data_IF_834136207478
#
_entry.id   IF_834136207478
#
_cell.length_a   1.000
_cell.length_b   1.000
_cell.length_c   1.000
_cell.angle_alpha   90.00
_cell.angle_beta   90.00
_cell.angle_gamma   90.00
#
_symmetry.space_group_name_H-M   'P 1'
#
loop_
_entity.id
_entity.type
_entity.pdbx_description
1 polymer ?
#
# COMPACT_ATOMS: atom_id res chain seq x y z
N UNK A 1 33.27 15.27 19.27
CA UNK A 1 34.53 15.55 18.69
C UNK A 1 35.17 16.76 18.03
N UNK A 2 34.43 17.15 17.21
CA UNK A 2 34.79 18.45 16.72
C UNK A 2 34.79 19.44 17.74
N UNK A 3 33.37 19.64 18.20
CA UNK A 3 32.99 20.83 19.15
C UNK A 3 33.81 20.75 20.05
N UNK A 4 34.50 19.69 21.00
CA UNK A 4 35.94 19.66 21.52
C UNK A 4 36.95 20.03 21.05
N UNK A 5 37.69 19.92 19.90
CA UNK A 5 38.40 20.25 19.00
C UNK A 5 38.38 21.66 18.76
N UNK A 6 37.07 22.33 18.45
CA UNK A 6 36.94 23.62 18.06
C UNK A 6 36.98 24.69 19.16
N UNK A 7 36.25 24.18 20.38
CA UNK A 7 36.51 24.71 21.86
C UNK A 7 37.72 24.97 22.27
N UNK A 8 39.01 23.93 21.86
CA UNK A 8 40.48 23.90 22.65
C UNK A 8 41.26 25.10 21.64
N UNK A 9 40.84 25.13 20.61
CA UNK A 9 40.99 26.45 19.58
C UNK A 9 40.58 27.92 20.07
N UNK A 10 39.44 27.86 21.23
CA UNK A 10 38.82 29.17 21.26
C UNK A 10 38.22 29.80 20.70
N UNK A 11 37.40 28.64 19.30
CA UNK A 11 36.43 29.04 18.45
C UNK A 11 34.79 28.73 19.63
N UNK A 12 33.92 29.45 19.08
CA UNK A 12 32.52 29.02 19.42
C UNK A 12 32.03 28.57 18.23
N UNK A 13 31.28 27.57 18.50
CA UNK A 13 30.10 26.75 18.23
C UNK A 13 28.56 27.30 17.87
N UNK A 14 27.85 27.96 16.95
CA UNK A 14 26.74 27.45 16.44
C UNK A 14 26.21 26.36 15.62
N UNK A 15 25.82 25.26 16.62
CA UNK A 15 24.83 24.45 15.82
C UNK A 15 23.84 24.24 15.13
N UNK A 16 23.23 23.51 14.05
CA UNK A 16 22.05 23.49 13.49
C UNK A 16 22.16 22.14 12.84
N UNK A 17 20.82 21.56 12.96
CA UNK A 17 20.59 20.91 12.35
C UNK A 17 19.94 20.61 11.23
N UNK A 18 20.51 19.69 10.11
CA UNK A 18 19.74 19.87 8.97
C UNK A 18 20.45 18.49 7.77
N UNK A 19 19.46 17.92 7.25
CA UNK A 19 19.23 16.87 6.47
C UNK A 19 20.71 16.96 5.31
N UNK A 20 21.48 15.98 4.83
CA UNK A 20 22.25 15.68 3.98
C UNK A 20 22.25 14.65 3.34
N UNK A 21 22.07 14.33 1.96
CA UNK A 21 22.22 13.32 1.20
C UNK A 21 22.91 12.39 1.12
N UNK A 22 24.41 12.54 1.57
CA UNK A 22 25.64 12.74 1.31
C UNK A 22 26.34 12.24 2.42
N UNK A 23 26.02 13.12 3.71
CA UNK A 23 27.09 12.89 5.05
C UNK A 23 26.01 12.51 6.16
N UNK A 24 26.75 11.01 6.48
CA UNK A 24 25.64 10.30 7.41
C UNK A 24 25.54 11.25 8.57
N UNK A 25 24.35 10.54 9.08
CA UNK A 25 23.74 11.61 10.65
C UNK A 25 25.01 11.33 11.85
N UNK A 26 24.68 12.74 12.37
CA UNK A 26 25.62 13.24 13.55
C UNK A 26 27.18 13.58 12.67
N UNK A 27 27.65 14.04 11.44
CA UNK A 27 28.54 14.43 11.12
C UNK A 27 28.35 15.60 10.08
N UNK A 28 29.29 16.33 10.59
CA UNK A 28 29.02 17.72 10.21
C UNK A 28 29.17 18.15 8.36
N UNK A 29 27.92 18.28 8.13
CA UNK A 29 27.54 18.64 6.38
C UNK A 29 28.22 19.55 6.28
N UNK A 30 28.02 20.63 6.65
CA UNK A 30 28.65 22.08 6.03
C UNK A 30 29.45 23.06 7.39
N UNK A 31 29.92 23.40 7.38
CA UNK A 31 30.64 24.58 8.16
C UNK A 31 30.33 26.27 7.64
N UNK A 32 30.18 27.11 8.43
CA UNK A 32 30.52 28.48 7.43
C UNK A 32 31.20 29.26 9.01
N UNK A 33 31.85 30.45 8.59
CA UNK A 33 32.44 31.65 9.80
C UNK A 33 30.99 32.97 8.56
N UNK A 34 30.00 33.47 9.81
CA UNK A 34 29.27 34.21 9.51
C UNK A 34 29.95 35.86 8.91
N UNK A 35 31.09 35.91 10.02
CA UNK A 35 31.58 37.14 9.85
C UNK A 35 33.17 37.20 8.73
N UNK A 36 33.09 35.67 8.11
CA UNK A 36 34.26 35.61 6.92
C UNK A 36 33.55 34.48 5.67
N UNK A 37 32.52 34.95 4.93
CA UNK A 37 31.98 33.91 4.08
C UNK A 37 33.14 33.49 3.16
N UNK A 38 34.08 33.88 2.93
CA UNK A 38 35.24 33.12 2.35
C UNK A 38 36.65 32.02 2.90
N UNK A 39 36.03 32.20 3.97
CA UNK A 39 37.27 31.49 4.61
C UNK A 39 37.00 29.86 4.32
N UNK A 40 38.35 29.16 4.43
CA UNK A 40 38.54 27.90 3.93
C UNK A 40 39.22 27.18 5.39
N UNK A 41 39.42 25.52 5.24
CA UNK A 41 40.09 24.95 6.13
C UNK A 41 41.66 25.50 5.85
N UNK A 42 42.24 25.61 6.79
CA UNK A 42 43.36 25.68 6.88
C UNK A 42 43.47 27.81 7.57
N UNK A 43 42.73 28.39 7.11
CA UNK A 43 42.79 29.92 7.64
C UNK A 43 43.20 30.32 8.95
N UNK A 44 44.15 30.94 9.10
CA UNK A 44 43.97 31.68 10.85
C UNK A 44 42.43 32.77 11.25
N UNK A 45 41.85 32.74 12.00
CA UNK A 45 40.91 32.85 13.20
C UNK A 45 41.08 33.66 14.31
N UNK A 46 40.54 34.98 14.29
CA UNK A 46 40.84 35.07 15.99
C UNK A 46 40.04 34.32 16.83
N UNK A 47 40.58 34.54 18.26
CA UNK A 47 39.57 33.76 19.40
C UNK A 47 38.31 34.48 19.43
N UNK A 48 37.26 33.56 19.72
CA UNK A 48 36.13 33.95 20.14
C UNK A 48 35.08 34.32 18.30
N UNK A 49 35.87 33.69 17.30
CA UNK A 49 35.09 33.33 16.04
C UNK A 49 33.96 32.90 16.00
N UNK A 50 32.77 32.76 15.99
CA UNK A 50 31.50 31.73 15.68
C UNK A 50 31.61 31.17 14.47
N UNK A 51 31.71 29.87 14.33
CA UNK A 51 31.55 28.64 13.80
C UNK A 51 30.25 28.68 13.45
N UNK A 52 29.43 28.68 12.40
CA UNK A 52 28.13 28.09 12.03
C UNK A 52 28.56 26.49 11.75
N UNK A 53 28.08 25.50 12.45
CA UNK A 53 27.87 23.64 11.49
C UNK A 53 26.74 23.10 11.62
N UNK A 54 26.05 22.91 10.14
CA UNK A 54 25.36 21.99 10.35
C UNK A 54 25.91 20.81 10.36
N UNK A 55 25.03 20.11 11.33
CA UNK A 55 25.11 18.76 11.57
C UNK A 55 24.01 17.45 10.75
N UNK A 56 24.56 16.73 10.20
CA UNK A 56 23.76 16.06 9.27
C UNK A 56 22.64 14.82 10.58
N UNK A 57 21.27 14.57 9.52
CA UNK A 57 20.44 14.23 10.69
C UNK A 57 20.56 13.45 9.14
N UNK A 58 20.97 12.52 8.56
CA UNK A 58 20.87 11.94 7.24
C UNK A 58 20.05 12.34 5.99
N UNK A 59 19.54 11.47 5.06
CA UNK A 59 18.66 12.21 4.22
C UNK A 59 17.30 12.77 4.91
N UNK A 60 16.82 13.64 3.47
CA UNK A 60 15.60 14.12 3.92
C UNK A 60 14.61 13.26 3.81
N UNK A 61 13.63 12.85 4.77
CA UNK A 61 12.91 11.95 4.56
C UNK A 61 11.59 12.30 3.22
N UNK A 62 11.19 10.91 2.77
CA UNK A 62 10.28 11.26 1.50
C UNK A 62 8.87 11.33 1.30
N UNK A 63 8.09 12.04 1.32
CA UNK A 63 6.79 12.02 1.40
C UNK A 63 6.44 10.30 0.47
N UNK A 64 5.93 9.66 1.35
CA UNK A 64 5.24 8.52 0.43
C UNK A 64 3.93 8.94 -0.61
N UNK A 65 4.11 8.54 -1.92
CA UNK A 65 2.82 8.96 -2.89
C UNK A 65 1.65 8.17 -3.01
N UNK A 66 0.41 8.68 -3.67
CA UNK A 66 -0.60 7.59 -3.60
C UNK A 66 -0.49 6.55 -4.95
N UNK A 67 -0.57 5.07 -4.49
CA UNK A 67 -0.26 4.03 -5.52
C UNK A 67 -1.12 3.58 -5.94
N UNK A 68 -2.38 3.52 -5.42
CA UNK A 68 -3.96 3.23 -5.26
C UNK A 68 -4.17 3.28 -6.80
N UNK A 69 -4.45 2.00 -7.22
CA UNK A 69 -5.16 2.42 -9.01
C UNK A 69 -4.02 2.23 -10.28
N UNK A 70 -2.55 2.45 -9.28
CA UNK A 70 -1.76 2.04 -10.93
C UNK A 70 -1.30 0.48 -10.67
N UNK A 71 -0.62 0.57 -11.90
CA UNK A 71 0.02 -0.81 -12.33
C UNK A 71 1.47 -0.71 -10.79
N UNK A 72 1.73 -2.06 -10.86
CA UNK A 72 3.11 -2.39 -10.21
C UNK A 72 3.93 -1.72 -10.60
N UNK A 73 4.77 -1.70 -11.75
CA UNK A 73 5.31 -1.02 -12.66
C UNK A 73 5.94 0.43 -12.41
N UNK A 74 4.28 1.14 -12.65
CA UNK A 74 3.92 2.50 -12.74
C UNK A 74 4.68 2.74 -11.27
N UNK A 75 4.18 2.24 -10.39
CA UNK A 75 4.42 2.75 -9.04
C UNK A 75 5.76 2.71 -8.67
N UNK A 76 6.82 1.67 -9.46
CA UNK A 76 7.92 0.97 -9.14
C UNK A 76 8.68 2.10 -9.42
N UNK A 77 8.29 2.92 -10.85
CA UNK A 77 9.23 3.93 -11.06
C UNK A 77 9.29 5.39 -10.37
N UNK A 78 7.97 5.48 -10.10
CA UNK A 78 7.27 6.53 -8.86
C UNK A 78 8.02 6.38 -7.87
N UNK A 79 8.32 5.32 -7.24
CA UNK A 79 8.96 5.21 -5.86
C UNK A 79 10.41 5.45 -6.39
N UNK A 80 11.40 4.90 -7.30
CA UNK A 80 12.59 4.72 -7.27
C UNK A 80 13.25 6.75 -7.59
N UNK A 81 12.19 7.33 -8.53
CA UNK A 81 12.28 8.64 -8.47
C UNK A 81 12.21 9.15 -6.87
N UNK A 82 11.28 8.57 -5.54
CA UNK A 82 11.41 9.05 -4.51
C UNK A 82 12.81 8.55 -4.09
N UNK A 83 13.29 7.65 -4.36
CA UNK A 83 14.77 7.06 -3.84
C UNK A 83 14.03 5.81 -2.55
N UNK A 84 12.40 5.41 -2.94
CA UNK A 84 11.86 4.30 -2.46
C UNK A 84 12.34 3.04 -3.33
N UNK A 85 11.39 1.91 -2.30
CA UNK A 85 11.67 0.29 -2.90
C UNK A 85 10.06 0.40 -2.69
N UNK A 86 9.73 -0.83 -4.04
CA UNK A 86 8.47 -0.98 -3.63
C UNK A 86 8.71 -2.25 -3.32
N UNK A 87 7.38 -3.17 -2.70
CA UNK A 87 7.75 -4.43 -1.91
C UNK A 87 6.19 -5.43 -2.50
N UNK A 88 6.03 -5.88 -3.30
CA UNK A 88 4.95 -6.83 -3.56
C UNK A 88 4.78 -7.80 -3.15
N UNK A 89 3.56 -7.75 -2.08
CA UNK A 89 2.67 -8.78 -1.18
C UNK A 89 2.15 -9.89 -1.80
N UNK A 90 1.11 -10.69 -1.57
CA UNK A 90 0.23 -11.83 -1.75
C UNK A 90 -0.98 -10.68 -2.50
N UNK A 91 -1.19 -11.14 -3.58
CA UNK A 91 -2.21 -10.61 -4.34
C UNK A 91 -3.78 -10.73 -3.52
N UNK A 92 -4.54 -10.10 -3.25
CA UNK A 92 -5.90 -9.67 -2.67
C UNK A 92 -7.21 -9.51 -3.53
N UNK A 93 -8.44 -9.80 -3.66
CA UNK A 93 -9.72 -9.39 -3.89
C UNK A 93 -10.06 -8.04 -3.81
N UNK A 94 -10.73 -7.17 -4.75
CA UNK A 94 -10.74 -5.79 -3.86
C UNK A 94 -12.36 -5.68 -5.36
N UNK A 95 -12.99 -4.91 -4.70
CA UNK A 95 -14.68 -5.15 -5.46
C UNK A 95 -14.41 -3.73 -5.97
N UNK A 96 -13.43 -2.99 -5.81
CA UNK A 96 -13.20 -1.79 -6.51
C UNK A 96 -11.83 -0.91 -7.15
N UNK A 97 -11.28 -1.58 -7.13
CA UNK A 97 -9.95 -1.94 -7.82
C UNK A 97 -10.03 -2.51 -8.88
N UNK A 98 -9.59 -2.71 -10.37
CA UNK A 98 -9.17 -3.04 -11.27
C UNK A 98 -8.29 -3.96 -10.78
N UNK A 99 -8.40 -5.83 -12.11
CA UNK A 99 -7.27 -6.72 -11.70
C UNK A 99 -6.01 -5.79 -12.32
N UNK A 100 -4.88 -6.09 -11.23
CA UNK A 100 -3.18 -5.98 -11.68
C UNK A 100 -3.02 -4.67 -11.14
N UNK A 101 -4.36 -3.58 -10.85
CA UNK A 101 -3.35 -2.09 -9.99
C UNK A 101 -3.42 -2.63 -8.38
N UNK A 102 -2.88 -1.44 -8.03
CA UNK A 102 -2.73 -1.39 -6.35
C UNK A 102 -4.25 -1.39 -5.72
N UNK A 103 -4.30 -1.69 -5.13
CA UNK A 103 -5.59 -2.22 -3.94
C UNK A 103 -5.21 -1.57 -2.93
N UNK A 104 -4.49 -1.75 -1.85
CA UNK A 104 -3.83 -1.41 -0.96
C UNK A 104 -2.43 -1.21 -1.20
N UNK A 105 -1.44 -0.19 0.29
CA UNK A 105 -0.31 0.12 0.08
C UNK A 105 0.24 0.37 1.76
N UNK A 106 1.23 0.05 2.05
CA UNK A 106 1.97 0.55 3.46
C UNK A 106 3.54 1.32 3.58
N UNK A 107 3.64 2.19 4.06
CA UNK A 107 3.29 2.99 4.31
C UNK A 107 2.13 3.75 4.04
N UNK A 108 0.88 4.14 4.66
CA UNK A 108 -0.62 4.91 3.98
C UNK A 108 0.44 6.39 2.83
N UNK A 109 -0.61 7.31 1.85
CA UNK A 109 -0.46 8.36 1.08
C UNK A 109 0.10 9.62 1.98
N UNK A 110 1.23 10.25 1.88
CA UNK A 110 1.29 11.80 2.58
C UNK A 110 2.52 11.31 4.14
N UNK A 111 2.25 9.99 4.34
CA UNK A 111 3.44 9.47 5.51
C UNK A 111 4.79 9.92 4.88
N UNK A 112 5.81 10.10 6.26
CA UNK A 112 7.10 10.17 5.43
C UNK A 112 8.14 8.57 5.87
N UNK A 113 8.43 8.56 4.75
CA UNK A 113 9.61 7.49 5.05
C UNK A 113 11.20 7.94 4.63
N UNK A 114 11.85 6.91 5.36
CA UNK A 114 13.19 7.30 5.16
C UNK A 114 13.68 6.79 3.60
N UNK A 115 14.83 7.94 3.71
CA UNK A 115 15.51 7.04 2.08
C UNK A 115 15.79 5.84 2.29
N UNK A 116 15.44 5.02 0.92
CA UNK A 116 15.91 3.75 0.73
C UNK A 116 14.56 2.56 1.40
N UNK A 117 13.71 2.89 1.94
CA UNK A 117 12.63 2.35 3.03
C UNK A 117 11.77 1.23 1.73
N UNK A 118 11.23 0.68 2.45
CA UNK A 118 10.13 -0.63 1.29
C UNK A 118 8.42 0.30 1.74
N UNK A 119 8.36 0.26 0.45
CA UNK A 119 6.56 0.68 0.30
C UNK A 119 6.01 -0.93 0.07
N UNK A 120 5.46 -1.41 0.97
CA UNK A 120 4.80 -2.90 0.52
C UNK A 120 3.24 -2.29 -0.16
N UNK A 121 3.17 -2.85 -0.82
CA UNK A 121 1.81 -3.02 -2.32
C UNK A 121 0.79 -4.33 -2.07
N UNK A 122 -0.03 -4.20 -2.20
CA UNK A 122 -0.86 -5.29 -2.33
C UNK A 122 -1.75 -5.29 -3.92
N UNK A 123 -1.35 -6.00 -4.65
CA UNK A 123 -2.25 -5.77 -5.97
C UNK A 123 -3.30 -6.81 -6.20
N UNK A 124 -4.50 -6.20 -7.04
CA UNK A 124 -5.92 -6.36 -7.07
C UNK A 124 -6.14 -7.70 -8.10
N UNK A 125 -6.40 -8.62 -7.77
CA UNK A 125 -6.93 -9.45 -8.68
C UNK A 125 -8.71 -9.65 -8.89
N UNK A 126 -9.12 -8.36 -8.71
CA UNK A 126 -10.68 -8.19 -9.20
C UNK A 126 -11.39 -8.60 -7.93
N UNK A 127 -12.91 -8.48 -8.10
CA UNK A 127 -14.04 -8.53 -7.64
C UNK A 127 -13.69 -10.20 -7.16
N UNK A 128 -13.87 -10.95 -5.50
CA UNK A 128 -13.78 -12.13 -5.85
C UNK A 128 -15.75 -12.62 -6.60
N UNK A 129 -15.83 -13.14 -7.23
CA UNK A 129 -17.37 -13.30 -7.96
C UNK A 129 -16.89 -15.00 -8.39
N UNK A 130 -17.95 -15.24 -8.62
CA UNK A 130 -18.54 -16.69 -9.09
C UNK A 130 -19.36 -16.86 -10.28
N UNK A 131 -19.45 -17.78 -10.90
CA UNK A 131 -20.88 -17.54 -11.86
C UNK A 131 -21.72 -18.76 -11.42
N UNK A 132 -22.69 -18.52 -11.34
CA UNK A 132 -23.77 -19.38 -11.42
C UNK A 132 -24.05 -20.64 -12.31
N UNK A 133 -24.10 -21.87 -11.58
CA UNK A 133 -24.06 -23.05 -12.00
C UNK A 133 -25.52 -23.55 -13.43
N UNK A 134 -25.03 -24.51 -13.97
CA UNK A 134 -26.33 -24.89 -14.92
C UNK A 134 -26.98 -25.89 -13.77
N UNK A 135 -28.24 -25.96 -13.47
CA UNK A 135 -28.78 -26.47 -12.94
C UNK A 135 -30.12 -27.49 -12.76
N UNK A 136 -30.27 -27.52 -14.39
CA UNK A 136 -31.54 -28.48 -14.97
C UNK A 136 -31.23 -29.72 -14.97
N UNK A 137 -32.38 -30.07 -14.71
CA UNK A 137 -32.71 -31.59 -14.53
C UNK A 137 -31.22 -32.09 -13.11
N UNK A 138 -31.40 -31.49 -12.16
CA UNK A 138 -30.80 -31.95 -11.14
C UNK A 138 -31.76 -32.15 -10.19
N UNK A 139 -31.77 -33.10 -8.99
CA UNK A 139 -32.37 -33.17 -7.22
C UNK A 139 -31.60 -32.01 -6.93
N UNK A 140 -33.01 -31.68 -5.84
CA UNK A 140 -32.25 -30.88 -4.55
C UNK A 140 -31.08 -30.98 -3.90
N UNK A 141 -30.53 -32.13 -3.97
CA UNK A 141 -29.14 -32.33 -3.36
C UNK A 141 -27.94 -31.80 -4.30
N UNK A 142 -28.52 -32.30 -5.43
CA UNK A 142 -27.04 -32.02 -7.03
C UNK A 142 -27.20 -30.49 -6.77
N UNK A 143 -28.42 -30.09 -6.45
CA UNK A 143 -28.79 -28.50 -6.90
C UNK A 143 -27.93 -27.57 -5.64
N UNK A 144 -28.08 -27.95 -4.59
CA UNK A 144 -27.38 -27.48 -3.03
C UNK A 144 -25.98 -27.68 -3.20
N UNK A 145 -25.24 -28.77 -3.97
CA UNK A 145 -23.91 -29.75 -4.34
C UNK A 145 -23.33 -28.21 -5.15
N UNK A 146 -23.94 -28.26 -6.54
CA UNK A 146 -23.74 -27.62 -7.66
C UNK A 146 -22.99 -26.12 -6.93
N UNK A 147 -24.12 -25.70 -6.34
CA UNK A 147 -24.43 -24.03 -5.78
C UNK A 147 -23.13 -24.19 -4.48
N UNK A 148 -23.13 -24.83 -3.86
CA UNK A 148 -22.02 -24.93 -2.71
C UNK A 148 -19.75 -25.22 -3.29
N UNK A 149 -20.21 -26.22 -4.44
CA UNK A 149 -18.78 -26.05 -5.17
C UNK A 149 -18.78 -25.11 -5.85
N UNK A 150 -19.58 -24.03 -6.52
CA UNK A 150 -19.50 -23.27 -6.70
C UNK A 150 -18.92 -21.75 -6.08
N UNK A 151 -19.00 -21.96 -4.54
CA UNK A 151 -18.65 -21.08 -3.78
C UNK A 151 -20.30 -19.95 -3.68
N UNK A 152 -21.35 -20.12 -3.45
CA UNK A 152 -22.27 -19.93 -3.16
C UNK A 152 -23.01 -20.74 -1.94
N UNK A 153 -23.76 -19.93 -1.00
CA UNK A 153 -24.42 -20.48 0.07
C UNK A 153 -26.15 -20.45 -0.25
N UNK A 154 -26.50 -21.86 0.13
CA UNK A 154 -28.15 -21.73 -0.44
C UNK A 154 -28.47 -21.42 1.53
N UNK A 155 -29.60 -20.49 1.00
CA UNK A 155 -30.24 -19.67 2.00
C UNK A 155 -31.47 -20.70 1.95
N UNK A 156 -32.82 -19.53 2.18
CA UNK A 156 -34.17 -19.59 2.02
C UNK A 156 -34.55 -20.98 0.75
N UNK A 157 -35.67 -22.04 1.27
CA UNK A 157 -35.52 -22.97 0.43
C UNK A 157 -37.52 -22.38 0.32
N UNK A 158 -38.24 -22.37 -0.17
CA UNK A 158 -39.81 -22.03 -0.70
C UNK A 158 -40.10 -23.38 -1.74
N UNK A 159 -41.36 -23.72 -1.13
CA UNK A 159 -42.17 -24.99 -2.22
C UNK A 159 -41.50 -26.51 -1.63
N UNK A 160 -42.09 -27.71 -2.44
CA UNK A 160 -41.59 -28.84 -2.73
C UNK A 160 -40.29 -29.71 -2.68
N UNK A 161 -38.98 -29.51 -2.53
CA UNK A 161 -37.60 -30.06 -3.11
C UNK A 161 -37.74 -31.37 -4.02
N UNK A 162 -38.87 -32.02 -3.60
CA UNK A 162 -39.33 -33.20 -4.61
C UNK A 162 -39.27 -32.47 -5.96
N UNK A 163 -40.32 -31.67 -6.12
CA UNK A 163 -40.97 -30.44 -7.12
C UNK A 163 -39.34 -30.07 -8.14
N UNK A 164 -39.77 -29.62 -9.41
CA UNK A 164 -38.82 -29.01 -10.02
C UNK A 164 -38.22 -27.95 -9.60
N UNK A 165 -36.77 -27.22 -10.16
CA UNK A 165 -36.18 -26.11 -9.52
C UNK A 165 -36.82 -25.31 -10.34
N UNK A 166 -37.68 -23.85 -9.89
CA UNK A 166 -38.23 -22.97 -10.87
C UNK A 166 -37.62 -21.65 -10.55
N UNK A 167 -36.87 -21.46 -9.40
CA UNK A 167 -36.21 -20.14 -10.12
C UNK A 167 -34.88 -20.33 -8.82
N UNK A 168 -33.85 -19.31 -9.18
CA UNK A 168 -33.06 -19.70 -8.36
C UNK A 168 -32.73 -18.05 -7.59
N UNK A 169 -32.83 -17.29 -6.80
CA UNK A 169 -33.06 -15.82 -6.24
C UNK A 169 -31.81 -15.42 -5.34
N UNK A 170 -31.37 -14.09 -5.93
CA UNK A 170 -30.68 -13.12 -4.67
C UNK A 170 -31.61 -12.09 -4.12
N UNK A 171 -31.32 -11.76 -3.16
CA UNK A 171 -31.91 -10.94 -2.40
C UNK A 171 -33.52 -10.57 -2.98
N UNK A 172 -34.43 -11.69 -3.66
CA UNK A 172 -35.59 -11.91 -3.97
C UNK A 172 -35.55 -11.20 -5.38
N UNK A 173 -34.53 -11.14 -6.18
CA UNK A 173 -34.62 -11.17 -7.24
C UNK A 173 -33.72 -12.33 -8.46
N UNK A 174 -34.74 -12.32 -9.37
CA UNK A 174 -34.31 -14.07 -9.93
C UNK A 174 -33.21 -14.08 -10.70
N UNK A 175 -32.30 -14.67 -10.70
CA UNK A 175 -30.48 -15.24 -11.57
C UNK A 175 -30.63 -16.30 -12.32
N UNK A 176 -29.79 -16.70 -13.02
CA UNK A 176 -29.55 -17.68 -14.12
C UNK A 176 -28.44 -18.24 -14.70
N UNK A 177 -28.52 -19.14 -15.25
CA UNK A 177 -26.98 -20.16 -14.99
C UNK A 177 -26.09 -19.23 -16.40
N UNK A 178 -24.77 -19.42 -15.90
CA UNK A 178 -24.13 -18.03 -16.72
C UNK A 178 -23.59 -16.89 -15.52
N UNK A 179 -24.60 -16.21 -14.97
CA UNK A 179 -24.90 -14.91 -14.52
C UNK A 179 -23.67 -14.86 -13.39
N UNK A 180 -23.45 -13.71 -13.34
CA UNK A 180 -21.37 -13.12 -12.09
C UNK A 180 -22.53 -12.92 -10.93
N UNK A 181 -22.14 -13.51 -9.73
CA UNK A 181 -22.46 -13.03 -8.29
C UNK A 181 -21.21 -12.92 -7.54
N UNK A 182 -21.21 -12.45 -6.33
CA UNK A 182 -20.12 -12.22 -5.23
C UNK A 182 -19.97 -13.42 -5.05
N UNK A 183 -18.47 -14.41 -4.74
CA UNK A 183 -18.18 -15.34 -4.20
C UNK A 183 -19.36 -15.04 -2.69
N UNK A 184 -19.91 -16.52 -1.97
CA UNK A 184 -20.33 -16.31 -0.82
C UNK A 184 -21.74 -15.86 -0.81
N UNK A 185 -22.20 -15.84 -2.05
CA UNK A 185 -23.64 -14.58 -2.27
C UNK A 185 -24.87 -16.10 -1.83
N UNK A 186 -26.05 -15.43 -0.69
CA UNK A 186 -26.76 -16.34 -0.25
C UNK A 186 -27.83 -16.41 -1.86
N UNK A 187 -27.75 -17.68 -1.85
CA UNK A 187 -29.18 -17.98 -3.20
C UNK A 187 -30.53 -18.25 -2.05
N UNK A 188 -31.49 -17.86 -2.08
CA UNK A 188 -32.94 -18.87 -2.40
C UNK A 188 -32.90 -19.45 -3.28
N UNK A 189 -33.89 -20.42 -2.94
CA UNK A 189 -34.30 -21.60 -3.86
C UNK A 189 -35.85 -21.75 -4.32
N UNK A 190 -36.33 -21.33 -5.25
CA UNK A 190 -38.02 -22.01 -5.17
C UNK A 190 -38.43 -23.29 -5.87
N UNK A 191 -39.27 -24.38 -5.56
CA UNK A 191 -39.63 -25.29 -6.42
C UNK A 191 -40.95 -25.26 -6.37
N UNK A 192 -41.39 -26.03 -7.47
CA UNK A 192 -42.60 -26.00 -7.86
C UNK A 192 -43.04 -27.70 -8.39
N UNK A 193 -44.14 -28.08 -7.80
CA UNK A 193 -44.70 -29.48 -7.96
C UNK A 193 -45.28 -29.85 -6.17
N UNK A 194 -45.96 -30.88 -6.55
CA UNK A 194 -46.69 -31.68 -5.25
C UNK A 194 -45.69 -32.93 -5.39
#
# INVERSE_FOLDING_TARGET
EAAAQLASLGLEIRREDGYSEEVPAGSIARWAVTSQPNLVAGDEVVKGTVVDVIVSTGPEPRVVPELRGQTADAAEGVLADLKLRIRRVEDQYFTDVPVGQIGFQVPPPGELAERDSEVTVVVSKGPDVVTVPVLERMNHGQVVQALTDAGLVVGTITGNTGGILVAILVEGRPVTSGQVVARGTVVELAYFGS
#
